data_IF_937113233579
#
_entry.id   IF_937113233579
#
_cell.length_a   1.000
_cell.length_b   1.000
_cell.length_c   1.000
_cell.angle_alpha   90.00
_cell.angle_beta   90.00
_cell.angle_gamma   90.00
#
_symmetry.space_group_name_H-M   'P 1'
#
loop_
_entity.id
_entity.type
_entity.pdbx_description
1 polymer ?
#
# COMPACT_ATOMS: atom_id res chain seq x y z
N UNK A 1 3.27 8.17 -8.56
CA UNK A 1 4.34 7.91 -7.50
C UNK A 1 4.65 6.30 -8.40
N UNK A 2 4.37 5.19 -7.97
CA UNK A 2 4.93 3.83 -7.93
C UNK A 2 5.46 3.59 -9.73
N UNK A 3 4.93 3.95 -10.54
CA UNK A 3 4.92 3.66 -11.75
C UNK A 3 6.14 5.06 -12.25
N UNK A 4 6.25 6.12 -11.49
CA UNK A 4 7.05 7.42 -12.02
C UNK A 4 8.83 6.72 -11.50
N UNK A 5 8.64 6.29 -10.56
CA UNK A 5 9.50 5.55 -9.67
C UNK A 5 10.10 4.67 -10.73
N UNK A 6 9.60 3.51 -10.68
CA UNK A 6 9.92 2.31 -11.29
C UNK A 6 10.69 2.64 -12.68
N UNK A 7 9.92 3.12 -13.89
CA UNK A 7 10.35 4.05 -15.41
C UNK A 7 11.97 5.38 -14.83
N UNK A 8 11.68 5.86 -13.92
CA UNK A 8 12.99 6.64 -13.76
C UNK A 8 14.18 5.61 -13.84
N UNK A 9 14.03 4.57 -12.79
CA UNK A 9 15.67 3.35 -12.94
C UNK A 9 15.49 2.44 -14.02
N UNK A 10 14.36 2.03 -14.12
CA UNK A 10 14.37 0.56 -15.41
C UNK A 10 15.55 0.91 -16.59
N UNK A 11 15.16 1.98 -17.34
CA UNK A 11 16.47 2.08 -18.43
C UNK A 11 17.45 2.83 -17.98
N UNK A 12 17.69 3.01 -17.03
CA UNK A 12 19.11 3.55 -16.56
C UNK A 12 20.67 3.32 -15.73
N UNK A 13 21.13 2.30 -16.50
CA UNK A 13 22.46 1.82 -15.38
C UNK A 13 22.98 2.34 -14.46
N UNK A 14 22.97 3.87 -15.12
CA UNK A 14 24.13 5.13 -13.92
C UNK A 14 23.59 5.22 -13.11
N UNK A 15 21.70 5.27 -12.98
CA UNK A 15 20.50 5.86 -12.38
C UNK A 15 20.67 4.46 -11.18
N UNK A 16 20.62 3.28 -11.64
CA UNK A 16 20.48 1.89 -11.06
C UNK A 16 21.79 2.11 -9.99
N UNK A 17 23.69 2.32 -10.38
CA UNK A 17 24.76 2.44 -9.73
C UNK A 17 24.49 3.03 -8.61
N UNK A 18 23.91 4.82 -9.08
CA UNK A 18 23.84 5.87 -8.43
C UNK A 18 23.08 5.55 -7.15
N UNK A 19 21.97 5.02 -7.43
CA UNK A 19 21.28 4.48 -6.23
C UNK A 19 21.12 3.75 -4.98
N UNK A 20 22.69 2.85 -5.62
CA UNK A 20 23.28 1.69 -4.62
C UNK A 20 24.14 2.79 -3.31
N UNK A 21 24.23 3.52 -3.60
CA UNK A 21 24.84 4.53 -2.69
C UNK A 21 24.20 5.26 -1.86
N UNK A 22 22.77 4.81 -1.73
CA UNK A 22 21.79 5.36 -1.04
C UNK A 22 20.84 4.21 -0.42
N UNK A 23 21.29 3.01 -1.05
CA UNK A 23 20.69 1.98 -0.19
C UNK A 23 21.46 1.81 0.80
N UNK A 24 22.99 1.74 0.77
CA UNK A 24 23.91 1.90 1.64
C UNK A 24 24.39 2.90 2.72
N UNK A 25 24.36 3.89 2.36
CA UNK A 25 23.64 5.49 3.16
C UNK A 25 22.64 5.18 3.92
N UNK A 26 21.44 4.54 3.55
CA UNK A 26 20.12 4.58 4.57
C UNK A 26 19.70 3.18 5.29
N UNK A 27 20.75 1.97 5.25
CA UNK A 27 20.93 1.34 5.55
C UNK A 27 19.75 0.37 5.39
N UNK A 28 19.49 0.39 3.73
CA UNK A 28 18.31 -0.05 3.33
C UNK A 28 18.49 -1.47 2.36
N UNK A 29 18.44 -2.80 3.02
CA UNK A 29 18.89 -4.01 2.10
C UNK A 29 18.66 -4.09 0.28
N UNK A 30 19.23 -4.05 -0.19
CA UNK A 30 19.46 -3.96 -1.27
C UNK A 30 18.65 -5.09 -2.32
N UNK A 31 17.19 -4.56 -3.34
CA UNK A 31 16.43 -5.35 -3.04
C UNK A 31 16.07 -4.61 -5.10
N UNK A 32 15.83 -5.52 -6.00
CA UNK A 32 15.11 -4.60 -7.42
C UNK A 32 13.73 -3.79 -7.17
N UNK A 33 13.53 -2.63 -7.14
CA UNK A 33 12.29 -1.75 -7.69
C UNK A 33 11.18 -2.64 -8.49
N UNK A 34 10.06 -2.79 -8.02
CA UNK A 34 8.93 -3.66 -8.53
C UNK A 34 7.89 -2.75 -9.75
N UNK A 35 7.80 -2.99 -11.13
CA UNK A 35 6.79 -2.81 -11.94
C UNK A 35 5.48 -3.19 -11.36
N UNK A 36 4.57 -2.12 -11.16
CA UNK A 36 3.16 -1.94 -10.71
C UNK A 36 2.63 -2.17 -12.07
N UNK A 37 2.21 -3.27 -12.14
CA UNK A 37 1.30 -4.01 -13.75
C UNK A 37 -0.23 -3.54 -13.11
N UNK A 38 -0.97 -2.18 -13.78
CA UNK A 38 -2.41 -1.85 -13.83
C UNK A 38 -3.08 -3.31 -13.71
N UNK A 39 -2.92 -3.98 -14.75
CA UNK A 39 -4.15 -5.30 -14.39
C UNK A 39 -3.48 -6.55 -13.57
N UNK A 40 -2.84 -6.18 -12.78
CA UNK A 40 -2.62 -7.51 -12.32
C UNK A 40 -2.33 -6.83 -10.52
N UNK A 41 -3.56 -6.63 -10.17
CA UNK A 41 -3.95 -5.88 -8.66
C UNK A 41 -3.39 -6.74 -7.73
N UNK A 42 -3.47 -7.80 -7.94
CA UNK A 42 -2.12 -9.00 -6.54
C UNK A 42 -0.63 -8.51 -6.75
N UNK A 43 -0.12 -7.54 -7.54
CA UNK A 43 1.31 -7.28 -7.72
C UNK A 43 1.26 -5.86 -6.42
N UNK A 44 0.50 -4.97 -6.76
CA UNK A 44 0.43 -4.14 -5.74
C UNK A 44 1.30 -4.04 -4.46
N UNK A 45 0.31 -4.72 -3.78
CA UNK A 45 0.62 -5.14 -2.46
C UNK A 45 2.58 -5.01 -2.16
N UNK A 46 3.06 -5.97 -3.03
CA UNK A 46 4.43 -6.09 -3.12
C UNK A 46 5.26 -5.37 -4.08
N UNK A 47 4.49 -4.57 -4.66
CA UNK A 47 4.95 -3.13 -4.94
C UNK A 47 5.22 -2.06 -4.24
N UNK A 48 3.92 -1.39 -3.25
CA UNK A 48 3.74 -0.63 -2.25
C UNK A 48 4.81 -1.23 -1.17
N UNK A 49 4.94 -2.54 -0.64
CA UNK A 49 5.64 -2.63 0.65
C UNK A 49 7.24 -3.05 -0.18
N UNK A 50 7.66 -2.74 -1.16
CA UNK A 50 8.83 -2.68 -1.58
C UNK A 50 9.23 -1.59 -1.92
N UNK A 51 8.65 -0.80 -1.74
CA UNK A 51 8.51 1.02 -2.17
C UNK A 51 8.61 1.52 -0.59
N UNK A 52 8.05 1.35 0.20
CA UNK A 52 8.15 0.85 1.70
C UNK A 52 9.24 0.87 2.53
N UNK A 53 9.77 -0.51 1.85
CA UNK A 53 11.29 -0.74 2.68
C UNK A 53 12.24 0.15 1.51
N UNK A 54 11.82 0.68 0.57
CA UNK A 54 13.18 1.73 -0.18
C UNK A 54 12.96 3.49 0.55
N UNK A 55 12.17 3.38 1.27
CA UNK A 55 11.68 5.01 1.22
C UNK A 55 12.47 5.58 1.85
N UNK A 56 13.10 5.54 3.04
CA UNK A 56 14.40 6.49 3.26
C UNK A 56 15.21 6.74 1.87
N UNK A 57 16.16 5.56 1.10
CA UNK A 57 16.58 5.50 0.42
C UNK A 57 16.43 6.50 -1.00
N UNK A 58 14.99 6.86 -1.09
CA UNK A 58 14.34 6.93 -2.49
C UNK A 58 14.06 8.08 -2.22
N UNK A 59 13.57 8.52 -1.05
CA UNK A 59 13.58 10.19 -0.25
C UNK A 59 14.89 11.09 -0.32
N UNK A 60 15.80 10.17 0.07
CA UNK A 60 17.41 10.76 -0.10
C UNK A 60 17.77 11.33 -1.45
N UNK A 61 17.62 10.25 -2.33
CA UNK A 61 17.99 9.38 -4.12
C UNK A 61 17.63 11.03 -4.72
N UNK A 62 16.27 11.19 -4.53
CA UNK A 62 14.95 12.24 -5.46
C UNK A 62 15.47 13.92 -4.50
N UNK A 63 15.21 13.79 -3.74
CA UNK A 63 15.93 14.95 -2.87
C UNK A 63 17.03 15.54 -3.21
N UNK A 64 18.06 14.79 -3.41
CA UNK A 64 19.56 14.97 -3.94
C UNK A 64 19.76 15.24 -5.30
N UNK A 65 19.13 15.08 -5.90
CA UNK A 65 18.90 15.31 -7.42
C UNK A 65 18.94 16.30 -8.36
N UNK A 66 19.77 16.96 -9.21
CA UNK A 66 20.22 18.14 -9.78
C UNK A 66 18.68 18.79 -10.49
N UNK A 67 17.61 17.99 -10.51
CA UNK A 67 16.52 18.25 -10.91
C UNK A 67 15.07 18.60 -10.28
N UNK A 68 15.66 18.54 -8.53
CA UNK A 68 14.29 18.22 -7.68
C UNK A 68 14.01 19.82 -7.64
N UNK A 69 14.67 20.94 -7.81
CA UNK A 69 14.52 22.52 -8.19
C UNK A 69 13.58 22.76 -9.11
N UNK A 70 13.69 21.95 -10.62
CA UNK A 70 12.94 22.06 -11.44
C UNK A 70 11.40 21.43 -11.90
N UNK A 71 10.58 22.24 -12.13
CA UNK A 71 9.54 21.72 -12.68
C UNK A 71 9.71 20.53 -13.55
N UNK A 72 8.96 19.19 -13.27
CA UNK A 72 8.83 17.96 -13.74
C UNK A 72 8.88 16.46 -12.61
N UNK A 73 8.68 15.66 -13.67
CA UNK A 73 8.86 13.94 -12.87
C UNK A 73 9.90 14.19 -11.25
N UNK A 74 11.21 14.48 -11.63
CA UNK A 74 11.57 14.03 -10.40
C UNK A 74 11.01 15.03 -9.20
N UNK A 75 10.90 16.67 -9.37
CA UNK A 75 10.86 17.44 -8.59
C UNK A 75 9.08 16.38 -7.63
N UNK A 76 8.20 16.35 -8.81
CA UNK A 76 6.90 15.34 -8.15
C UNK A 76 7.14 14.27 -7.07
N UNK A 77 8.37 13.20 -7.76
CA UNK A 77 8.43 12.42 -6.59
C UNK A 77 8.91 12.99 -5.68
N UNK A 78 9.89 13.54 -5.39
CA UNK A 78 10.60 14.19 -4.51
C UNK A 78 9.88 14.45 -3.55
N UNK A 79 8.37 15.89 -3.89
CA UNK A 79 7.80 16.42 -3.20
C UNK A 79 6.93 15.07 -2.35
N UNK A 80 6.55 14.11 -3.18
CA UNK A 80 5.46 13.11 -3.01
C UNK A 80 6.11 12.38 -1.66
N UNK A 81 7.33 11.59 -1.85
CA UNK A 81 7.97 11.40 -0.94
C UNK A 81 8.69 12.21 0.07
N UNK A 82 8.58 13.30 0.26
CA UNK A 82 9.05 14.04 1.72
C UNK A 82 7.04 14.39 1.86
N UNK A 83 6.25 13.94 1.64
CA UNK A 83 5.00 14.63 1.93
C UNK A 83 4.59 12.99 3.48
N UNK A 84 4.22 13.34 4.00
CA UNK A 84 4.33 12.31 5.44
C UNK A 84 2.43 11.84 5.03
N UNK A 85 1.56 12.71 4.59
CA UNK A 85 0.39 11.71 4.09
C UNK A 85 0.67 10.86 3.23
N UNK A 86 1.24 11.20 2.29
CA UNK A 86 1.82 10.26 1.12
C UNK A 86 2.38 8.77 1.54
N UNK A 87 3.01 9.04 2.65
CA UNK A 87 3.94 7.88 3.14
C UNK A 87 2.77 7.42 4.53
N UNK A 88 1.70 7.73 5.12
CA UNK A 88 0.89 7.43 5.68
C UNK A 88 -0.05 6.24 4.91
N UNK A 89 -0.46 6.91 4.16
CA UNK A 89 -1.33 6.29 2.96
C UNK A 89 -0.59 5.02 2.27
N UNK A 90 0.55 5.02 2.41
CA UNK A 90 1.53 3.55 1.72
C UNK A 90 1.22 2.72 2.52
N UNK A 91 1.37 3.07 4.04
CA UNK A 91 1.47 2.15 5.19
C UNK A 91 0.02 1.88 5.16
N UNK A 92 -1.41 2.33 4.95
CA UNK A 92 -2.19 2.05 4.83
C UNK A 92 -2.37 1.22 3.93
N UNK A 93 -2.14 1.83 2.07
CA UNK A 93 -2.32 0.55 1.39
C UNK A 93 -1.72 -1.18 1.88
N UNK A 94 -0.43 -0.71 2.40
CA UNK A 94 0.21 -2.31 2.89
C UNK A 94 -0.51 -2.89 3.77
N UNK A 95 -1.36 -2.09 4.92
CA UNK A 95 -2.29 -3.07 5.48
C UNK A 95 -3.37 -3.50 5.15
N UNK A 96 -4.07 -2.93 3.77
CA UNK A 96 -5.34 -3.23 3.39
C UNK A 96 -5.23 -3.92 2.43
N UNK A 97 -4.02 -4.45 1.58
CA UNK A 97 -3.55 -5.21 0.60
C UNK A 97 -3.84 -6.76 0.76
N UNK A 98 -3.48 -7.07 2.43
CA UNK A 98 -3.19 -8.68 2.30
C UNK A 98 -4.46 -9.21 2.29
N UNK A 99 -5.52 -8.48 3.17
CA UNK A 99 -6.67 -8.97 3.23
C UNK A 99 -7.41 -9.51 1.42
N UNK A 100 -7.50 -8.25 0.77
CA UNK A 100 -7.76 -7.98 -0.45
C UNK A 100 -6.86 -9.16 -1.31
N UNK A 101 -5.83 -9.59 -1.06
CA UNK A 101 -5.12 -10.21 -2.19
C UNK A 101 -5.45 -11.56 -1.54
N UNK A 102 -5.17 -12.33 -0.50
CA UNK A 102 -5.81 -13.15 -0.12
C UNK A 102 -7.27 -13.99 -0.82
N UNK A 103 -8.35 -12.95 -0.61
CA UNK A 103 -9.48 -12.93 -1.48
C UNK A 103 -9.72 -13.38 -2.76
N UNK A 104 -8.40 -12.47 -3.43
CA UNK A 104 -8.94 -12.53 -5.04
C UNK A 104 -8.20 -13.69 -5.38
N UNK A 105 -6.52 -14.35 -4.74
CA UNK A 105 -6.51 -15.45 -5.18
C UNK A 105 -7.72 -16.66 -5.07
N UNK A 106 -8.06 -16.15 -4.03
CA UNK A 106 -9.67 -17.53 -3.91
C UNK A 106 -10.19 -16.96 -5.42
N UNK A 107 -10.42 -16.08 -5.32
CA UNK A 107 -11.47 -15.81 -6.82
C UNK A 107 -10.56 -15.97 -8.01
N UNK A 108 -9.70 -15.78 -8.75
CA UNK A 108 -8.26 -16.32 -9.79
C UNK A 108 -8.35 -17.35 -9.51
N UNK A 109 -9.17 -18.86 -8.68
CA UNK A 109 -8.80 -20.00 -9.30
C UNK A 109 -9.56 -20.60 -10.42
N UNK A 110 -9.14 -21.83 -10.84
CA UNK A 110 -9.86 -22.34 -12.16
C UNK A 110 -10.49 -22.44 -11.84
N UNK A 111 -11.09 -23.70 -10.93
CA UNK A 111 -12.22 -24.24 -10.29
C UNK A 111 -13.10 -23.53 -9.96
N UNK A 112 -14.68 -24.01 -10.67
CA UNK A 112 -15.58 -23.39 -9.88
C UNK A 112 -16.21 -23.01 -8.66
N UNK A 113 -16.08 -21.77 -8.08
CA UNK A 113 -15.96 -21.45 -6.33
C UNK A 113 -16.70 -20.76 -6.39
N UNK A 114 -18.24 -20.66 -7.01
CA UNK A 114 -19.59 -20.16 -7.13
C UNK A 114 -20.40 -20.23 -5.93
N UNK A 115 -20.49 -21.47 -5.40
CA UNK A 115 -21.38 -22.12 -4.21
C UNK A 115 -20.92 -21.19 -2.56
N UNK A 116 -19.60 -20.48 -2.57
CA UNK A 116 -18.90 -20.33 -1.03
C UNK A 116 -18.37 -18.53 -1.76
N UNK A 117 -18.36 -17.94 -3.03
CA UNK A 117 -18.32 -16.77 -2.72
C UNK A 117 -18.73 -15.77 -2.68
N UNK A 118 -19.70 -15.80 -2.02
CA UNK A 118 -20.39 -15.40 -0.94
C UNK A 118 -20.17 -14.78 0.10
N UNK A 119 -19.57 -16.16 0.73
CA UNK A 119 -19.02 -16.44 1.78
C UNK A 119 -17.74 -15.77 2.19
N UNK A 120 -16.66 -16.03 1.12
CA UNK A 120 -15.79 -15.23 0.96
C UNK A 120 -15.84 -13.81 1.09
N UNK A 121 -16.55 -13.18 0.13
CA UNK A 121 -16.62 -11.69 0.09
C UNK A 121 -17.16 -11.41 1.44
N UNK A 122 -18.09 -11.69 2.43
CA UNK A 122 -18.78 -11.72 3.34
C UNK A 122 -17.75 -11.47 4.61
N UNK A 123 -16.70 -12.31 4.16
CA UNK A 123 -15.43 -13.15 4.88
C UNK A 123 -14.74 -11.33 5.04
N UNK A 124 -14.10 -11.30 3.95
CA UNK A 124 -13.65 -10.15 3.59
C UNK A 124 -14.00 -8.42 4.02
N UNK A 125 -15.41 -8.50 3.98
CA UNK A 125 -16.14 -7.69 4.21
C UNK A 125 -16.39 -7.71 5.85
N UNK A 126 -16.22 -8.35 6.72
CA UNK A 126 -15.96 -8.75 7.98
C UNK A 126 -14.65 -8.06 8.49
N UNK A 127 -13.50 -8.75 7.52
CA UNK A 127 -12.68 -7.96 8.26
C UNK A 127 -11.92 -6.88 8.25
N UNK A 128 -12.83 -6.08 7.02
CA UNK A 128 -12.54 -4.50 6.55
C UNK A 128 -13.31 -3.82 8.06
N UNK A 129 -14.47 -4.24 8.25
CA UNK A 129 -15.12 -3.52 9.62
C UNK A 129 -14.62 -3.56 10.28
N UNK A 130 -14.20 -4.78 10.58
CA UNK A 130 -13.55 -5.25 11.89
C UNK A 130 -12.02 -4.70 12.82
N UNK A 131 -11.71 -3.72 11.18
CA UNK A 131 -10.42 -2.91 11.64
C UNK A 131 -10.93 -1.14 12.13
N UNK A 132 -12.48 -0.96 11.57
CA UNK A 132 -13.01 0.29 12.20
C UNK A 132 -14.26 0.25 12.94
N UNK A 133 -15.25 -0.61 12.93
CA UNK A 133 -15.97 -1.09 13.72
C UNK A 133 -16.46 -1.21 15.01
N UNK A 134 -17.06 -1.15 15.49
CA UNK A 134 -17.33 -2.16 16.82
C UNK A 134 -17.57 -3.51 17.01
N UNK A 135 -17.02 -4.51 17.42
CA UNK A 135 -17.03 -5.93 16.78
C UNK A 135 -18.69 -6.37 17.59
N UNK A 136 -19.04 -5.82 18.74
CA UNK A 136 -20.53 -5.46 19.14
C UNK A 136 -21.24 -5.67 17.91
N UNK A 137 -21.44 -4.34 16.99
CA UNK A 137 -22.10 -4.41 15.67
C UNK A 137 -21.94 -5.48 14.82
N UNK A 138 -20.65 -6.00 14.46
CA UNK A 138 -20.65 -6.80 13.43
C UNK A 138 -21.48 -8.17 14.18
N UNK A 139 -20.79 -8.80 15.05
CA UNK A 139 -21.51 -9.86 15.45
C UNK A 139 -23.41 -9.98 15.81
N UNK A 140 -23.66 -8.65 16.33
CA UNK A 140 -25.20 -8.60 16.20
C UNK A 140 -26.29 -8.57 15.01
N UNK A 141 -25.45 -8.39 13.43
CA UNK A 141 -25.77 -7.57 12.97
C UNK A 141 -26.20 -9.14 11.80
N UNK A 142 -27.40 -9.57 11.27
CA UNK A 142 -27.52 -10.55 10.33
C UNK A 142 -26.69 -10.34 8.67
N UNK A 143 -26.82 -9.05 8.62
CA UNK A 143 -26.43 -8.66 7.28
C UNK A 143 -25.80 -6.99 7.34
N UNK A 144 -24.23 -7.89 7.03
CA UNK A 144 -23.11 -6.69 7.27
C UNK A 144 -23.43 -5.32 6.08
N UNK A 145 -24.30 -5.68 4.95
CA UNK A 145 -23.90 -4.61 4.53
C UNK A 145 -25.06 -3.24 4.37
N UNK A 146 -25.95 -4.01 6.13
CA UNK A 146 -26.97 -3.09 6.18
C UNK A 146 -26.00 -2.07 7.86
N UNK A 147 -25.14 -2.49 7.97
CA UNK A 147 -24.46 -1.61 9.25
C UNK A 147 -24.05 -0.33 8.83
N UNK A 148 -24.67 0.56 9.36
CA UNK A 148 -24.23 2.11 9.09
C UNK A 148 -22.80 2.35 9.78
N UNK A 149 -21.73 1.85 8.95
CA UNK A 149 -20.34 1.96 9.26
C UNK A 149 -19.83 3.85 9.31
N UNK A 150 -20.86 4.56 8.63
CA UNK A 150 -20.58 5.93 8.49
C UNK A 150 -20.87 6.66 9.93
N UNK A 151 -21.82 6.20 10.29
CA UNK A 151 -22.13 6.77 11.77
C UNK A 151 -21.01 6.75 12.71
N UNK A 152 -20.33 8.04 13.77
CA UNK A 152 -19.51 7.84 14.69
C UNK A 152 -19.07 6.60 15.83
N UNK A 153 -20.39 6.94 16.22
CA UNK A 153 -20.89 5.95 17.64
C UNK A 153 -20.95 4.36 17.10
N UNK A 154 -20.74 4.16 15.89
CA UNK A 154 -20.34 2.67 15.14
C UNK A 154 -19.34 2.72 15.19
N UNK A 155 -18.34 3.43 15.20
CA UNK A 155 -16.71 3.23 14.86
C UNK A 155 -15.72 3.52 16.08
N UNK A 156 -14.56 2.17 16.19
CA UNK A 156 -13.61 2.55 17.39
C UNK A 156 -13.20 3.78 17.32
N UNK A 157 -13.40 3.66 18.69
CA UNK A 157 -12.41 5.31 18.62
C UNK A 157 -10.83 5.66 18.29
N UNK A 158 -10.96 6.76 17.34
CA UNK A 158 -9.40 6.85 17.24
C UNK A 158 -8.41 6.35 17.77
N UNK A 159 -7.91 6.58 19.15
CA UNK A 159 -7.00 5.72 19.80
C UNK A 159 -6.57 4.69 19.68
N UNK A 160 -7.60 3.53 18.71
CA UNK A 160 -7.30 2.30 18.62
C UNK A 160 -7.97 1.71 16.98
N UNK A 161 -7.86 2.34 16.48
CA UNK A 161 -8.20 2.54 14.84
C UNK A 161 -7.27 1.54 14.28
N UNK A 162 -7.34 0.53 13.42
CA UNK A 162 -6.19 -0.10 13.11
C UNK A 162 -6.14 0.47 11.57
N UNK A 163 -4.87 1.28 11.50
CA UNK A 163 -4.71 1.99 10.06
C UNK A 163 -3.20 1.67 9.83
N UNK A 164 -2.84 0.58 10.23
CA UNK A 164 -1.52 -0.17 9.98
C UNK A 164 -0.41 0.11 11.00
N UNK A 165 0.84 -0.64 10.74
CA UNK A 165 1.74 -0.46 11.38
C UNK A 165 2.48 1.41 11.08
N UNK A 166 2.63 2.19 11.70
CA UNK A 166 3.03 3.24 11.62
C UNK A 166 4.64 3.16 12.23
N UNK A 167 5.52 4.03 11.03
CA UNK A 167 7.18 3.83 11.23
C UNK A 167 7.29 4.61 12.82
N UNK A 168 8.40 4.27 13.14
CA UNK A 168 8.78 4.59 14.34
C UNK A 168 9.20 5.53 14.93
#
# INVERSE_FOLDING_TARGET
>A
MLVDIYYHFHHSSKRKEQYKEFLDFCDVEPSKLLKHATTRWLSLETCVDRTLHHWPALTSYFNSHCEVEKPGRIQRVAAQLSDHEIHLYFYFLSFILGPLNNFNTIFQASEARIGYLAAEMKTLLRTFLGKFVKSKLIQTTPDLTTIDYSNPDNQLPNSILSIGLLPE
#
